data_IF_972725246163
#
_entry.id   IF_972725246163
#
_cell.length_a   1.000
_cell.length_b   1.000
_cell.length_c   1.000
_cell.angle_alpha   90.00
_cell.angle_beta   90.00
_cell.angle_gamma   90.00
#
_symmetry.space_group_name_H-M   'P 1'
#
loop_
_entity.id
_entity.type
_entity.pdbx_description
1 polymer ?
#
# COMPACT_ATOMS: atom_id res chain seq x y z
N UNK A 1 15.10 -20.40 13.14
CA UNK A 1 16.06 -19.86 12.03
C UNK A 1 15.51 -18.29 11.69
N UNK A 2 16.86 -17.30 11.83
CA UNK A 2 16.50 -16.05 12.04
C UNK A 2 16.18 -15.84 10.29
N UNK A 3 15.67 -14.15 10.30
CA UNK A 3 15.31 -13.55 8.61
C UNK A 3 17.07 -13.25 8.12
N UNK A 4 17.14 -13.11 7.13
CA UNK A 4 18.04 -13.08 6.28
C UNK A 4 19.23 -11.61 7.12
N UNK A 5 20.23 -11.01 7.15
CA UNK A 5 20.74 -10.69 8.08
C UNK A 5 20.58 -9.08 7.95
N UNK A 6 20.19 -8.43 6.41
CA UNK A 6 19.91 -7.21 6.14
C UNK A 6 18.22 -7.48 5.61
N UNK A 7 17.61 -7.81 6.93
CA UNK A 7 16.19 -7.89 6.49
C UNK A 7 15.76 -6.58 7.03
N UNK A 8 14.87 -5.81 6.30
CA UNK A 8 14.32 -4.98 7.31
C UNK A 8 12.87 -4.52 7.69
N UNK A 9 12.98 -4.39 9.28
CA UNK A 9 11.54 -4.57 9.98
C UNK A 9 11.09 -3.19 10.43
N UNK A 10 10.04 -2.87 9.96
CA UNK A 10 9.11 -1.64 9.72
C UNK A 10 7.67 -1.37 9.63
N UNK A 11 7.32 -0.27 10.19
CA UNK A 11 5.83 -0.19 10.11
C UNK A 11 5.23 0.81 8.97
N UNK A 12 4.31 0.95 8.64
CA UNK A 12 3.48 1.80 7.47
C UNK A 12 2.48 2.10 8.42
N UNK A 13 2.13 3.80 7.47
CA UNK A 13 1.36 5.09 7.36
C UNK A 13 1.07 5.27 6.43
N UNK A 14 0.23 6.34 6.09
CA UNK A 14 -0.13 7.23 4.91
C UNK A 14 -0.53 8.54 5.41
N UNK A 15 -0.47 9.41 4.95
CA UNK A 15 -0.63 11.27 5.13
C UNK A 15 -2.24 11.37 5.86
N UNK A 16 -2.67 11.24 4.76
CA UNK A 16 -4.35 11.52 4.97
C UNK A 16 -4.65 10.87 5.87
N UNK A 17 -4.36 9.49 6.28
CA UNK A 17 -4.70 8.63 7.87
C UNK A 17 -4.31 9.14 8.65
N UNK A 18 -3.27 9.50 8.74
CA UNK A 18 -2.57 10.06 10.03
C UNK A 18 -1.96 11.41 10.43
N UNK A 19 -1.99 12.48 9.49
CA UNK A 19 -1.61 13.55 9.56
C UNK A 19 -2.51 14.72 9.99
N UNK A 20 -3.73 14.85 9.84
CA UNK A 20 -4.46 15.87 10.05
C UNK A 20 -3.82 17.56 9.20
N UNK A 21 -4.28 17.85 10.19
CA UNK A 21 -3.63 19.88 9.66
C UNK A 21 -4.06 19.88 8.23
N UNK A 22 -5.19 19.72 8.02
CA UNK A 22 -5.16 19.84 6.47
C UNK A 22 -5.95 21.01 6.02
N UNK A 23 -6.04 22.31 6.85
CA UNK A 23 -5.85 23.57 6.41
C UNK A 23 -4.74 24.42 6.62
N UNK A 24 -3.47 23.38 6.99
CA UNK A 24 -2.52 24.43 7.76
C UNK A 24 -1.12 24.11 6.43
N UNK A 25 -0.76 25.12 6.86
CA UNK A 25 0.49 25.68 6.00
C UNK A 25 0.35 25.53 4.57
N UNK A 26 -0.57 26.07 3.88
CA UNK A 26 -0.92 25.95 2.71
C UNK A 26 -1.44 24.81 2.13
N UNK A 27 -1.24 23.92 2.35
CA UNK A 27 -1.93 22.74 1.89
C UNK A 27 -3.24 22.82 1.31
N UNK A 28 -3.37 21.87 0.03
CA UNK A 28 -4.69 21.95 -0.77
C UNK A 28 -5.20 21.26 -0.73
N UNK A 29 -6.31 21.01 -0.84
CA UNK A 29 -7.49 19.57 -1.01
C UNK A 29 -7.44 18.42 -1.82
N UNK A 30 -7.36 17.45 -0.98
CA UNK A 30 -6.98 16.09 -1.82
C UNK A 30 -8.67 15.41 -1.91
N UNK A 31 -8.84 15.18 -3.11
CA UNK A 31 -10.04 14.17 -3.62
C UNK A 31 -10.99 13.21 -1.76
N UNK A 32 -10.25 12.80 -0.99
CA UNK A 32 -10.35 12.79 0.27
C UNK A 32 -10.99 13.60 0.93
N UNK A 33 -10.30 14.93 1.17
CA UNK A 33 -10.96 15.94 1.84
C UNK A 33 -12.75 15.91 1.19
N UNK A 34 -12.71 15.94 0.21
CA UNK A 34 -14.01 15.93 -0.40
C UNK A 34 -14.73 15.11 -0.25
N UNK A 35 -14.19 13.55 -0.62
CA UNK A 35 -15.15 12.65 -0.54
C UNK A 35 -15.21 12.47 1.29
N UNK A 36 -14.95 13.02 2.10
CA UNK A 36 -15.21 12.51 3.69
C UNK A 36 -16.29 12.97 3.96
N UNK A 37 -16.22 14.54 3.68
CA UNK A 37 -17.09 15.61 3.72
C UNK A 37 -18.10 15.43 3.31
N UNK A 38 -18.49 14.40 2.05
CA UNK A 38 -19.69 14.22 1.72
C UNK A 38 -20.60 13.21 2.52
N UNK A 39 -22.02 13.55 2.74
CA UNK A 39 -22.55 12.80 3.63
C UNK A 39 -22.44 11.43 2.93
N UNK A 40 -22.55 10.45 3.77
CA UNK A 40 -22.61 8.85 3.94
C UNK A 40 -21.74 7.85 2.74
N UNK A 41 -20.50 8.81 2.61
CA UNK A 41 -19.53 8.53 2.19
C UNK A 41 -18.58 7.77 2.94
N UNK A 42 -18.82 8.07 4.68
CA UNK A 42 -17.51 8.08 5.23
C UNK A 42 -18.51 6.97 6.37
N UNK A 43 -18.19 5.93 7.54
CA UNK A 43 -19.11 5.73 8.00
C UNK A 43 -18.74 6.30 9.70
N UNK A 44 -19.99 6.94 10.18
CA UNK A 44 -20.27 7.82 11.26
C UNK A 44 -20.30 9.66 10.59
N UNK A 45 -19.61 9.30 9.58
CA UNK A 45 -19.13 11.11 8.88
C UNK A 45 -17.70 11.34 8.85
N UNK A 46 -17.10 10.25 9.54
CA UNK A 46 -15.91 10.38 10.12
C UNK A 46 -14.88 11.18 8.87
N UNK A 47 -13.94 12.23 9.23
CA UNK A 47 -13.02 12.90 8.12
C UNK A 47 -11.47 12.77 8.57
N UNK A 48 -10.60 12.84 7.67
CA UNK A 48 -9.01 13.02 8.36
C UNK A 48 -8.82 14.00 8.65
N UNK A 49 -9.31 15.17 9.01
CA UNK A 49 -9.00 16.84 9.61
C UNK A 49 -8.32 16.70 10.33
N UNK A 50 -8.80 15.63 11.43
CA UNK A 50 -7.45 15.21 12.94
C UNK A 50 -6.66 14.68 12.31
N UNK A 51 -7.18 13.24 12.12
CA UNK A 51 -6.74 11.90 11.81
C UNK A 51 -6.27 11.46 13.48
N UNK A 52 -4.70 11.55 13.44
CA UNK A 52 -3.82 10.67 14.51
C UNK A 52 -2.85 12.04 14.85
N UNK A 53 -3.23 13.47 14.40
CA UNK A 53 -2.54 14.77 14.37
C UNK A 53 -0.98 14.50 14.71
N UNK A 54 -0.96 13.44 13.49
CA UNK A 54 0.80 13.31 13.48
C UNK A 54 1.37 14.93 13.21
N UNK A 55 0.74 15.28 12.28
CA UNK A 55 1.37 16.93 11.91
C UNK A 55 1.75 17.32 12.92
N UNK A 56 1.46 17.21 14.22
CA UNK A 56 2.17 17.90 15.04
C UNK A 56 2.63 17.07 16.19
N UNK A 57 2.50 16.10 16.00
CA UNK A 57 3.20 14.46 16.94
C UNK A 57 4.03 13.84 16.25
N UNK A 58 4.35 14.17 14.75
CA UNK A 58 5.55 13.46 14.63
C UNK A 58 6.54 12.88 15.38
N UNK A 59 7.14 13.87 16.18
CA UNK A 59 7.90 13.57 16.84
C UNK A 59 8.42 12.54 18.36
N UNK A 60 6.55 12.32 18.63
CA UNK A 60 6.28 11.17 19.23
C UNK A 60 6.08 9.44 18.72
N UNK A 61 6.02 9.85 17.35
CA UNK A 61 5.68 8.77 16.73
C UNK A 61 6.73 8.29 16.36
N UNK A 62 7.92 9.05 15.79
CA UNK A 62 9.36 8.77 16.07
C UNK A 62 9.96 8.18 17.13
N UNK A 63 9.53 8.40 18.24
CA UNK A 63 9.94 7.81 19.63
C UNK A 63 9.43 6.80 19.42
N UNK A 64 8.57 6.44 19.41
CA UNK A 64 7.43 4.60 19.97
C UNK A 64 8.32 3.99 18.55
N UNK A 65 8.86 4.44 17.10
CA UNK A 65 9.49 3.53 16.24
C UNK A 65 10.82 3.64 16.75
N UNK A 66 11.78 4.12 17.31
CA UNK A 66 12.55 4.09 18.26
C UNK A 66 13.09 2.91 19.08
N UNK A 67 11.19 3.34 19.94
CA UNK A 67 11.77 2.35 21.17
C UNK A 67 11.28 0.92 20.48
N UNK A 68 10.86 0.78 19.62
CA UNK A 68 10.28 -1.16 19.02
C UNK A 68 11.33 -1.26 18.22
N UNK A 69 12.90 -0.15 17.98
CA UNK A 69 13.74 -1.06 17.22
C UNK A 69 13.65 -1.48 15.99
N UNK A 70 12.38 -0.73 15.36
CA UNK A 70 12.16 -0.37 13.93
C UNK A 70 13.31 0.18 13.55
N UNK A 71 13.95 -0.31 11.79
CA UNK A 71 14.86 0.24 11.39
C UNK A 71 14.48 1.18 10.28
N UNK A 72 13.04 1.51 9.70
CA UNK A 72 12.07 1.48 8.58
C UNK A 72 10.67 1.78 8.96
N UNK A 73 11.01 3.04 8.25
CA UNK A 73 9.45 3.52 8.45
C UNK A 73 8.72 4.33 6.90
N UNK A 74 7.86 3.54 6.73
CA UNK A 74 6.97 3.62 5.57
C UNK A 74 5.63 4.72 5.46
N UNK A 75 5.80 5.92 5.04
CA UNK A 75 4.88 6.88 4.81
C UNK A 75 4.95 7.56 3.84
N UNK A 76 3.85 7.95 3.26
CA UNK A 76 3.68 8.90 2.15
C UNK A 76 3.94 10.45 2.28
N UNK A 77 4.16 11.21 1.27
CA UNK A 77 3.97 12.08 1.18
C UNK A 77 2.93 12.68 0.52
N UNK A 78 1.73 13.69 0.96
CA UNK A 78 0.82 14.50 0.82
C UNK A 78 1.16 15.40 -0.39
N UNK A 79 0.66 15.09 -1.59
CA UNK A 79 0.77 15.49 -3.06
C UNK A 79 0.11 17.32 -2.95
N UNK A 80 -1.14 17.44 -2.01
CA UNK A 80 -1.48 18.62 -2.19
C UNK A 80 -0.86 19.26 -0.97
N UNK A 81 -0.25 18.80 -0.12
CA UNK A 81 0.74 19.41 0.55
C UNK A 81 2.06 20.29 0.00
N UNK A 82 2.42 19.89 -1.23
CA UNK A 82 3.83 19.86 -1.58
C UNK A 82 3.38 20.51 -2.55
N UNK A 83 2.31 20.36 -3.75
CA UNK A 83 1.61 21.43 -4.36
C UNK A 83 0.19 21.46 -4.56
N UNK A 84 -0.58 22.38 -4.12
CA UNK A 84 -1.68 22.63 -3.28
C UNK A 84 -2.79 22.39 -4.28
N UNK A 85 -2.18 22.95 -5.66
CA UNK A 85 -3.67 22.61 -6.69
C UNK A 85 -2.79 21.51 -7.79
N UNK A 86 -1.88 20.22 -7.72
CA UNK A 86 -1.21 19.60 -8.04
C UNK A 86 -0.25 20.26 -9.34
N UNK A 87 0.00 21.31 -9.36
CA UNK A 87 0.86 21.43 -9.86
C UNK A 87 1.25 22.90 -9.81
N UNK A 88 2.19 23.80 -10.92
CA UNK A 88 2.53 25.09 -10.03
C UNK A 88 3.77 25.42 -9.02
N UNK A 89 3.68 26.08 -8.28
CA UNK A 89 4.86 26.13 -7.34
C UNK A 89 4.92 25.10 -6.21
N UNK A 90 5.91 24.49 -6.03
CA UNK A 90 6.43 24.28 -4.67
C UNK A 90 6.01 24.97 -3.60
N UNK A 91 5.08 24.83 -2.69
CA UNK A 91 5.05 25.06 -1.21
C UNK A 91 5.93 24.66 -0.56
N UNK A 92 6.84 25.32 -0.24
CA UNK A 92 7.77 24.93 0.91
C UNK A 92 7.68 25.25 2.45
N UNK A 93 6.78 25.07 3.16
CA UNK A 93 6.40 24.86 4.24
C UNK A 93 5.79 23.28 4.40
N UNK A 94 4.84 23.12 2.97
CA UNK A 94 5.02 21.83 3.16
C UNK A 94 6.27 20.86 3.00
N UNK A 95 7.27 21.09 2.28
CA UNK A 95 8.75 20.89 1.95
C UNK A 95 9.07 20.63 3.43
N UNK A 96 9.52 21.61 3.97
CA UNK A 96 9.86 22.02 5.26
C UNK A 96 9.52 20.74 6.76
N UNK A 97 7.90 21.07 6.60
CA UNK A 97 7.27 20.07 7.25
C UNK A 97 8.09 18.60 7.30
N UNK A 98 8.34 18.26 5.97
CA UNK A 98 8.89 16.94 5.56
C UNK A 98 10.18 16.71 5.87
N UNK A 99 11.09 18.06 5.99
CA UNK A 99 12.60 17.99 6.20
C UNK A 99 12.54 17.60 7.39
N UNK A 100 11.63 18.28 8.42
CA UNK A 100 11.92 18.14 9.92
C UNK A 100 11.79 16.24 10.12
N UNK A 101 10.56 15.66 9.65
CA UNK A 101 9.97 14.15 9.84
C UNK A 101 11.44 13.49 9.05
N UNK A 102 11.85 13.60 7.99
CA UNK A 102 13.15 12.58 7.41
C UNK A 102 14.28 12.96 7.89
N UNK A 103 14.76 14.24 8.39
CA UNK A 103 16.35 14.52 9.22
C UNK A 103 16.00 13.85 10.26
N UNK A 104 14.76 13.40 11.44
CA UNK A 104 14.98 12.83 12.21
C UNK A 104 14.68 11.29 12.19
N UNK A 105 13.82 10.61 11.44
CA UNK A 105 13.97 9.70 11.24
C UNK A 105 15.68 9.26 10.99
N UNK A 106 15.80 10.13 10.28
CA UNK A 106 17.79 9.36 9.76
C UNK A 106 18.64 9.36 11.10
N UNK A 107 18.36 10.55 11.95
CA UNK A 107 18.54 10.86 12.94
C UNK A 107 18.63 9.68 14.24
N UNK A 108 17.45 8.93 14.22
CA UNK A 108 16.73 8.27 15.15
C UNK A 108 17.46 6.92 14.52
N UNK A 109 18.41 6.74 13.17
CA UNK A 109 18.80 5.48 12.33
C UNK A 109 17.68 4.88 11.82
N UNK A 110 16.26 5.43 11.68
CA UNK A 110 15.23 4.90 10.63
C UNK A 110 15.31 4.95 9.23
N UNK A 111 15.60 4.27 8.38
CA UNK A 111 14.85 4.56 7.04
C UNK A 111 14.14 5.08 6.46
N UNK A 112 13.68 6.06 5.97
CA UNK A 112 12.69 6.21 5.11
C UNK A 112 12.78 5.46 3.73
N UNK A 113 11.41 5.39 3.90
CA UNK A 113 10.55 4.61 2.87
C UNK A 113 9.82 5.38 2.01
N UNK A 114 9.51 5.79 1.14
CA UNK A 114 8.51 7.19 0.98
C UNK A 114 7.18 6.67 -0.62
N UNK A 115 6.16 7.04 -0.08
CA UNK A 115 5.37 6.36 -1.05
C UNK A 115 4.92 7.89 -1.34
N UNK A 116 4.75 7.77 -2.61
CA UNK A 116 4.14 9.42 -3.25
C UNK A 116 2.94 9.59 -3.23
N UNK A 117 2.31 8.45 -3.76
CA UNK A 117 0.61 8.44 -4.18
C UNK A 117 0.30 7.39 -3.26
N UNK A 118 -0.85 7.95 -2.37
CA UNK A 118 -1.16 7.01 -1.44
C UNK A 118 -2.82 7.34 -1.18
N UNK A 119 -3.29 7.76 -2.14
CA UNK A 119 -5.08 7.79 -2.80
C UNK A 119 -5.29 9.21 -2.23
N UNK A 120 -4.02 10.71 -2.09
CA UNK A 120 -4.62 11.82 -1.67
C UNK A 120 -4.37 12.43 -2.98
N UNK A 121 -5.02 12.42 -4.62
CA UNK A 121 -5.00 12.94 -5.82
C UNK A 121 -5.44 14.69 -4.88
N UNK A 122 -4.45 15.77 -5.59
CA UNK A 122 -4.89 17.16 -4.85
C UNK A 122 -6.95 17.06 -5.90
N UNK A 123 -7.21 17.73 -5.76
CA UNK A 123 -8.82 18.18 -6.10
C UNK A 123 -8.76 18.69 -7.08
N UNK A 124 -8.08 19.98 -7.28
CA UNK A 124 -7.51 20.42 -8.60
C UNK A 124 -7.36 19.73 -9.75
N UNK A 125 -6.66 18.50 -9.55
CA UNK A 125 -6.48 17.76 -10.47
C UNK A 125 -8.15 16.84 -10.85
N UNK A 126 -8.62 16.52 -9.87
CA UNK A 126 -9.78 15.62 -10.17
C UNK A 126 -10.34 16.50 -10.87
N UNK A 127 -10.62 17.52 -10.55
CA UNK A 127 -11.52 18.85 -11.23
C UNK A 127 -11.15 18.89 -12.61
N UNK A 128 -10.24 18.11 -13.06
CA UNK A 128 -9.62 18.58 -14.52
C UNK A 128 -9.67 17.12 -15.48
N UNK A 129 -10.08 16.01 -14.56
CA UNK A 129 -10.57 15.23 -14.91
C UNK A 129 -10.23 13.74 -13.80
N UNK A 130 -9.21 14.17 -13.13
CA UNK A 130 -8.02 13.20 -12.28
C UNK A 130 -7.62 12.25 -13.43
N UNK A 131 -7.49 11.13 -12.80
CA UNK A 131 -7.05 9.73 -13.42
C UNK A 131 -7.91 9.70 -15.18
N UNK A 132 -8.74 9.69 -15.47
CA UNK A 132 -9.24 9.67 -16.90
C UNK A 132 -8.80 10.75 -17.67
N UNK A 133 -7.70 11.90 -16.72
CA UNK A 133 -6.91 12.80 -17.83
C UNK A 133 -5.04 12.56 -17.82
N UNK A 134 -4.82 12.17 -18.74
CA UNK A 134 -3.07 11.96 -18.84
C UNK A 134 -2.63 13.30 -17.93
N UNK A 135 -2.96 14.46 -18.64
CA UNK A 135 -2.10 15.48 -18.02
C UNK A 135 -1.61 15.16 -16.07
N UNK A 136 -2.78 14.53 -16.12
CA UNK A 136 -2.50 14.11 -14.17
C UNK A 136 -1.53 13.58 -14.18
N UNK A 137 -1.19 12.23 -14.98
CA UNK A 137 0.33 11.47 -14.96
C UNK A 137 1.73 12.01 -15.03
N UNK A 138 1.41 13.83 -15.92
CA UNK A 138 2.45 14.57 -16.16
C UNK A 138 2.41 15.16 -15.01
N UNK A 139 1.67 15.56 -14.15
CA UNK A 139 1.70 16.20 -12.96
C UNK A 139 1.88 15.58 -11.81
N UNK A 140 1.80 14.68 -11.53
CA UNK A 140 2.45 13.40 -10.86
C UNK A 140 4.44 13.38 -10.51
N UNK A 141 3.91 13.04 -12.11
CA UNK A 141 6.26 13.12 -12.41
C UNK A 141 7.17 14.71 -11.81
N UNK A 142 6.15 15.72 -12.59
CA UNK A 142 6.94 16.86 -12.28
C UNK A 142 6.52 17.07 -10.26
N UNK A 143 5.59 16.38 -9.66
CA UNK A 143 5.63 15.95 -8.05
C UNK A 143 6.88 15.42 -7.58
N UNK A 144 6.89 14.13 -8.31
CA UNK A 144 7.92 13.11 -8.26
C UNK A 144 9.38 13.61 -8.28
N UNK A 145 9.68 13.99 -9.42
CA UNK A 145 10.75 15.18 -9.07
C UNK A 145 11.20 15.88 -8.61
N UNK A 146 10.05 16.88 -8.11
CA UNK A 146 10.30 18.09 -7.07
C UNK A 146 10.39 16.83 -5.87
N UNK A 147 10.41 15.81 -5.62
CA UNK A 147 9.76 15.31 -3.86
C UNK A 147 11.78 14.40 -4.14
N UNK A 148 11.88 13.93 -4.69
CA UNK A 148 13.11 13.23 -5.25
C UNK A 148 14.34 14.25 -5.05
N UNK A 149 14.36 15.31 -5.94
CA UNK A 149 15.33 16.38 -5.99
C UNK A 149 15.84 16.74 -4.72
N UNK A 150 14.73 17.30 -3.93
CA UNK A 150 14.66 17.82 -2.84
C UNK A 150 15.40 16.75 -2.02
N UNK A 151 14.98 15.91 -1.68
CA UNK A 151 15.01 14.64 -0.61
C UNK A 151 16.58 13.73 -1.05
N UNK A 152 17.43 14.50 -2.06
CA UNK A 152 18.25 13.78 -2.73
C UNK A 152 19.39 13.14 -1.81
N UNK A 153 20.05 12.13 -1.54
CA UNK A 153 20.87 11.67 -0.29
C UNK A 153 19.96 11.35 1.11
N UNK A 154 19.42 11.33 1.23
CA UNK A 154 18.67 11.56 2.31
C UNK A 154 16.84 10.54 2.71
N UNK A 155 16.51 10.69 0.63
CA UNK A 155 15.94 9.29 0.72
C UNK A 155 16.39 8.47 -0.36
N UNK A 156 16.14 7.32 -0.09
CA UNK A 156 16.85 6.23 -0.91
C UNK A 156 15.38 5.11 -1.70
N UNK A 157 14.68 5.19 -0.90
CA UNK A 157 13.11 4.35 -1.38
C UNK A 157 12.10 4.93 -1.79
N UNK A 158 12.01 4.73 -2.96
CA UNK A 158 10.40 5.51 -3.44
C UNK A 158 9.49 4.29 -4.15
N UNK A 159 8.36 4.18 -3.64
CA UNK A 159 6.99 3.70 -4.03
C UNK A 159 6.23 4.76 -4.98
N UNK A 160 6.07 4.07 -5.56
CA UNK A 160 5.21 5.66 -6.72
C UNK A 160 3.80 5.56 -6.44
N UNK A 161 3.40 4.67 -6.29
CA UNK A 161 2.01 4.25 -6.18
C UNK A 161 1.28 3.16 -4.84
N UNK A 162 0.63 3.40 -3.82
CA UNK A 162 0.39 2.30 -3.39
C UNK A 162 -1.16 2.35 -4.24
N UNK A 163 -1.37 0.76 -4.25
CA UNK A 163 -2.54 -0.17 -4.79
C UNK A 163 -3.50 0.80 -5.75
N UNK A 164 -2.75 0.68 -7.02
CA UNK A 164 -3.62 1.17 -8.19
C UNK A 164 -5.33 0.32 -7.95
N UNK A 165 -5.60 -0.81 -7.41
CA UNK A 165 -6.36 -1.62 -7.60
C UNK A 165 -7.77 -1.09 -6.66
N UNK A 166 -7.06 -0.08 -5.04
CA UNK A 166 -7.82 0.16 -4.71
C UNK A 166 -8.17 1.50 -5.35
N UNK A 167 -7.54 2.52 -5.47
CA UNK A 167 -7.55 4.18 -6.04
C UNK A 167 -8.60 4.19 -7.07
N UNK A 168 -8.12 3.44 -8.16
CA UNK A 168 -9.13 2.87 -8.92
C UNK A 168 -9.77 2.11 -9.47
N UNK A 169 -9.57 0.84 -8.72
CA UNK A 169 -10.99 -0.35 -8.28
C UNK A 169 -12.31 0.21 -7.56
N UNK A 170 -11.93 0.91 -6.49
CA UNK A 170 -12.86 1.46 -5.34
C UNK A 170 -12.65 2.89 -5.52
N UNK A 171 -12.31 3.56 -6.42
CA UNK A 171 -12.27 4.82 -6.67
C UNK A 171 -13.16 5.43 -8.06
N UNK A 172 -13.06 4.62 -8.95
CA UNK A 172 -13.69 4.96 -10.29
C UNK A 172 -14.72 3.89 -10.48
N UNK A 173 -14.38 2.55 -10.08
CA UNK A 173 -15.46 1.23 -10.60
C UNK A 173 -16.64 1.13 -9.32
N UNK A 174 -15.89 0.92 -7.95
CA UNK A 174 -17.59 0.76 -7.19
C UNK A 174 -17.95 1.84 -6.50
N UNK A 175 -17.27 2.95 -6.44
CA UNK A 175 -17.24 4.87 -5.79
C UNK A 175 -17.25 4.27 -4.24
N UNK A 176 -16.78 3.24 -3.42
CA UNK A 176 -16.75 3.24 -2.37
C UNK A 176 -15.60 4.00 -1.92
N UNK A 177 -14.75 4.15 -2.17
CA UNK A 177 -13.79 5.19 -2.16
C UNK A 177 -13.51 6.37 -3.25
N UNK A 178 -12.96 7.69 -2.35
CA UNK A 178 -12.43 8.56 -3.15
C UNK A 178 -12.08 8.65 -4.53
N UNK A 179 -12.87 9.26 -5.67
CA UNK A 179 -13.65 10.14 -6.33
C UNK A 179 -14.72 9.83 -5.51
N UNK A 180 -14.97 8.60 -5.74
CA UNK A 180 -16.91 8.30 -5.59
C UNK A 180 -17.32 8.13 -6.80
N UNK A 181 -16.25 7.26 -7.86
CA UNK A 181 -17.10 7.40 -8.87
C UNK A 181 -17.85 5.92 -9.79
N UNK A 182 -18.80 5.83 -10.55
CA UNK A 182 -19.28 4.43 -10.55
C UNK A 182 -19.03 4.61 -12.47
N UNK A 183 -18.44 4.28 -12.76
CA UNK A 183 -17.68 3.92 -14.26
C UNK A 183 -18.25 2.78 -15.26
N UNK A 184 -18.32 3.23 -16.33
CA UNK A 184 -17.83 2.10 -17.43
C UNK A 184 -16.70 1.20 -17.20
N UNK A 185 -16.01 0.26 -17.73
CA UNK A 185 -14.97 -0.70 -17.78
C UNK A 185 -13.93 0.51 -18.98
N UNK A 186 -14.19 0.94 -19.79
CA UNK A 186 -13.12 1.22 -20.30
C UNK A 186 -12.93 2.73 -19.79
N UNK A 187 -13.51 3.42 -19.21
CA UNK A 187 -13.14 4.50 -18.40
C UNK A 187 -12.65 4.25 -17.35
N UNK A 188 -12.83 3.26 -16.64
CA UNK A 188 -11.71 2.73 -15.63
C UNK A 188 -10.87 1.96 -15.94
N UNK A 189 -10.50 1.19 -17.14
CA UNK A 189 -9.18 1.18 -17.64
C UNK A 189 -8.77 1.96 -17.81
N UNK A 190 -9.11 3.49 -18.32
CA UNK A 190 -8.40 4.73 -18.54
C UNK A 190 -7.93 5.23 -17.47
N UNK A 191 -8.40 5.03 -16.76
CA UNK A 191 -7.86 5.73 -15.32
C UNK A 191 -7.02 4.56 -14.99
N UNK A 192 -6.78 3.28 -15.20
CA UNK A 192 -5.97 2.74 -14.43
C UNK A 192 -4.59 2.55 -15.63
N UNK A 193 -4.91 2.58 -16.76
CA UNK A 193 -3.77 2.71 -17.86
C UNK A 193 -2.67 4.35 -17.66
N UNK A 194 -3.23 5.75 -16.72
CA UNK A 194 -2.81 6.62 -17.02
C UNK A 194 -2.11 6.63 -14.98
N UNK A 195 -2.82 6.05 -14.47
CA UNK A 195 -2.02 5.26 -13.35
C UNK A 195 -0.30 4.68 -13.22
N UNK A 196 -0.75 3.42 -13.86
CA UNK A 196 0.90 3.24 -14.36
C UNK A 196 1.50 3.89 -15.66
N UNK A 197 0.60 4.97 -16.22
CA UNK A 197 1.59 5.66 -17.23
C UNK A 197 2.04 6.73 -16.66
N UNK A 198 1.55 7.11 -15.13
CA UNK A 198 2.09 8.04 -14.27
C UNK A 198 3.40 7.27 -13.47
N UNK A 199 3.21 6.12 -13.35
CA UNK A 199 4.39 5.31 -12.07
C UNK A 199 5.45 6.03 -13.05
N UNK A 200 5.55 5.36 -14.62
CA UNK A 200 6.32 5.39 -15.46
C UNK A 200 7.38 6.36 -15.54
N UNK A 201 6.79 7.65 -16.18
CA UNK A 201 7.27 9.32 -15.99
C UNK A 201 7.24 9.35 -14.47
N UNK A 202 7.08 9.42 -13.41
CA UNK A 202 7.55 9.21 -12.32
C UNK A 202 8.72 8.59 -11.75
N UNK A 203 9.11 7.41 -12.56
CA UNK A 203 10.14 5.99 -11.83
C UNK A 203 11.49 7.23 -12.62
N UNK A 204 11.03 7.66 -13.95
CA UNK A 204 12.00 8.20 -14.85
C UNK A 204 12.52 9.38 -14.02
N UNK A 205 11.56 10.28 -13.81
CA UNK A 205 11.87 11.37 -12.97
C UNK A 205 12.80 11.64 -11.68
N UNK A 206 12.33 10.37 -10.89
CA UNK A 206 12.89 10.20 -9.97
C UNK A 206 14.34 9.96 -10.16
N UNK A 207 14.31 8.64 -11.02
CA UNK A 207 15.73 8.53 -11.45
C UNK A 207 17.05 9.62 -12.14
N UNK A 208 16.30 10.35 -12.80
CA UNK A 208 17.23 11.96 -13.21
C UNK A 208 17.41 12.59 -12.20
N UNK A 209 16.31 12.60 -11.14
CA UNK A 209 17.01 13.63 -10.06
C UNK A 209 17.71 13.02 -8.99
N UNK A 210 17.95 11.75 -8.59
CA UNK A 210 18.33 10.86 -7.46
C UNK A 210 19.00 9.82 -8.28
N UNK A 211 19.98 9.37 -9.00
CA UNK A 211 20.11 8.05 -9.96
C UNK A 211 20.64 6.78 -9.01
N UNK A 212 20.77 7.12 -7.43
CA UNK A 212 21.01 6.01 -6.18
C UNK A 212 19.44 5.50 -5.86
N UNK A 213 18.28 6.67 -6.17
CA UNK A 213 17.21 6.31 -5.48
C UNK A 213 16.82 5.07 -6.39
N UNK A 214 16.12 4.01 -5.07
CA UNK A 214 15.20 2.59 -5.64
C UNK A 214 13.74 3.04 -5.41
N UNK A 215 12.99 2.58 -7.15
CA UNK A 215 11.92 2.92 -7.36
C UNK A 215 11.23 1.49 -7.70
N UNK A 216 9.79 1.75 -6.68
CA UNK A 216 8.79 0.34 -6.43
C UNK A 216 7.31 1.01 -6.38
N UNK A 217 6.95 -0.04 -6.58
CA UNK A 217 5.12 0.01 -6.64
C UNK A 217 4.96 -0.99 -5.50
N UNK A 218 3.79 -0.33 -4.87
CA UNK A 218 2.97 -0.99 -3.28
C UNK A 218 1.62 -2.01 -3.83
N UNK A 219 1.65 -2.62 -4.92
CA UNK A 219 0.27 -3.02 -5.14
C UNK A 219 -0.25 -4.24 -4.09
N UNK A 220 -1.85 -4.41 -4.62
CA UNK A 220 -2.60 -5.32 -3.69
C UNK A 220 -3.01 -6.19 -5.08
N UNK A 221 -3.61 -7.47 -4.57
CA UNK A 221 -4.42 -8.19 -5.33
C UNK A 221 -4.97 -9.33 -4.87
N UNK A 222 -5.86 -10.08 -5.41
CA UNK A 222 -6.38 -11.77 -5.35
C UNK A 222 -4.98 -12.51 -5.18
N UNK A 223 -4.65 -13.14 -3.89
CA UNK A 223 -3.61 -14.58 -3.94
C UNK A 223 -4.57 -15.59 -3.93
N UNK A 224 -3.90 -16.47 -4.52
CA UNK A 224 -4.70 -17.80 -4.50
C UNK A 224 -3.72 -19.00 -4.02
N UNK A 225 -4.68 -19.56 -2.94
CA UNK A 225 -3.68 -20.65 -2.07
C UNK A 225 -3.66 -22.20 -2.62
N UNK A 226 -2.76 -22.82 -2.86
CA UNK A 226 -3.34 -24.51 -3.04
C UNK A 226 -3.99 -25.04 -2.21
N UNK A 227 -4.87 -26.12 -2.34
CA UNK A 227 -5.68 -26.32 -1.52
C UNK A 227 -4.96 -27.72 -0.98
N UNK A 228 -3.98 -28.12 -1.10
CA UNK A 228 -2.63 -29.60 -0.61
C UNK A 228 -1.76 -29.06 -1.31
N UNK A 229 -0.47 -29.48 -1.01
CA UNK A 229 0.75 -29.62 -1.53
C UNK A 229 0.61 -30.24 -2.81
N UNK A 230 -0.20 -30.95 -3.65
CA UNK A 230 -0.04 -31.35 -4.90
C UNK A 230 0.25 -30.51 -6.51
N UNK A 231 1.51 -30.79 -6.84
CA UNK A 231 1.82 -29.77 -7.78
C UNK A 231 0.63 -29.79 -8.86
N UNK A 232 -0.41 -30.13 -9.13
CA UNK A 232 -1.69 -29.69 -9.80
C UNK A 232 -2.49 -28.48 -9.07
N UNK A 233 -2.24 -28.60 -7.48
CA UNK A 233 -3.34 -27.72 -6.56
C UNK A 233 -2.47 -26.37 -6.76
N UNK A 234 -0.80 -26.80 -6.61
CA UNK A 234 -0.14 -25.32 -6.59
C UNK A 234 -0.15 -24.98 -8.36
N UNK A 235 0.27 -25.16 -9.25
CA UNK A 235 -0.38 -25.24 -10.41
C UNK A 235 -1.99 -24.41 -11.11
N UNK A 236 -2.87 -24.56 -10.56
CA UNK A 236 -4.10 -24.08 -10.50
C UNK A 236 -4.10 -22.94 -9.46
N UNK A 237 -3.91 -22.80 -8.37
CA UNK A 237 -3.34 -21.37 -7.46
C UNK A 237 -2.48 -20.27 -7.94
N UNK A 238 -1.76 -20.96 -8.75
CA UNK A 238 -1.06 -20.01 -9.28
C UNK A 238 -1.24 -19.36 -10.66
N UNK A 239 -1.97 -19.92 -11.52
CA UNK A 239 -3.02 -19.64 -12.43
C UNK A 239 -3.95 -18.45 -11.77
N UNK A 240 -4.96 -18.93 -11.43
CA UNK A 240 -6.00 -18.48 -10.89
C UNK A 240 -5.10 -16.67 -9.92
N UNK A 241 -4.18 -16.96 -9.43
CA UNK A 241 -3.42 -15.64 -9.16
C UNK A 241 -3.55 -14.97 -10.03
N UNK A 242 -2.78 -14.96 -11.21
CA UNK A 242 -2.68 -13.90 -12.58
C UNK A 242 -4.15 -14.18 -13.56
N UNK A 243 -4.60 -14.84 -13.07
CA UNK A 243 -5.95 -14.65 -14.14
C UNK A 243 -6.82 -13.28 -13.80
N UNK A 244 -7.02 -12.98 -14.72
CA UNK A 244 -7.85 -12.25 -15.50
C UNK A 244 -9.43 -12.41 -15.55
N UNK A 245 -10.10 -12.01 -14.23
CA UNK A 245 -11.73 -12.43 -14.53
C UNK A 245 -12.45 -11.46 -15.18
N UNK A 246 -13.51 -11.96 -15.92
CA UNK A 246 -14.31 -10.38 -16.50
C UNK A 246 -15.09 -10.22 -15.20
N UNK A 247 -15.01 -8.31 -15.26
CA UNK A 247 -15.57 -7.34 -14.24
C UNK A 247 -14.51 -7.25 -12.94
N UNK A 248 -13.89 -8.47 -12.77
CA UNK A 248 -12.71 -8.08 -11.72
C UNK A 248 -11.24 -8.12 -12.17
N UNK A 249 -10.69 -7.93 -13.16
CA UNK A 249 -9.74 -7.66 -13.59
C UNK A 249 -8.36 -6.51 -12.67
N UNK A 250 -9.01 -5.53 -11.90
CA UNK A 250 -8.76 -4.28 -10.70
C UNK A 250 -7.97 -4.98 -9.87
N UNK A 251 -8.60 -5.95 -9.29
CA UNK A 251 -7.91 -6.95 -7.77
C UNK A 251 -6.93 -7.39 -7.86
N UNK A 252 -5.95 -7.44 -9.49
CA UNK A 252 -5.39 -8.77 -9.92
C UNK A 252 -3.96 -7.69 -9.59
N UNK A 253 -2.85 -8.62 -9.51
CA UNK A 253 -1.07 -7.86 -9.83
C UNK A 253 -0.82 -7.96 -11.35
N UNK A 254 -1.81 -8.63 -12.23
CA UNK A 254 -1.67 -8.89 -13.32
C UNK A 254 -1.51 -7.27 -14.24
N UNK A 255 -2.34 -6.64 -14.28
CA UNK A 255 -2.15 -5.64 -15.15
C UNK A 255 -1.65 -4.27 -14.83
N UNK A 256 -1.01 -4.37 -13.49
CA UNK A 256 -0.31 -3.42 -12.17
C UNK A 256 1.45 -3.73 -12.85
N UNK A 257 1.33 -5.08 -13.09
CA UNK A 257 3.38 -5.58 -12.51
C UNK A 257 3.52 -5.78 -14.35
N UNK A 258 2.70 -6.54 -14.93
CA UNK A 258 3.02 -7.29 -16.59
C UNK A 258 3.24 -5.95 -17.14
N UNK A 259 3.17 -5.18 -17.34
CA UNK A 259 3.51 -3.95 -18.38
C UNK A 259 4.69 -3.71 -17.89
N UNK A 260 4.91 -3.26 -16.46
CA UNK A 260 6.08 -2.38 -15.47
C UNK A 260 7.55 -3.92 -15.64
N UNK A 261 7.22 -5.10 -16.31
CA UNK A 261 8.44 -6.18 -15.86
C UNK A 261 8.21 -6.71 -17.72
N UNK A 262 8.12 -5.82 -18.47
CA UNK A 262 8.60 -6.16 -19.64
C UNK A 262 7.41 -7.39 -20.47
N UNK A 263 6.08 -7.58 -20.28
CA UNK A 263 5.53 -8.35 -20.38
C UNK A 263 4.25 -7.57 -21.26
N UNK A 264 4.02 -6.65 -21.19
CA UNK A 264 3.44 -5.76 -22.20
C UNK A 264 1.75 -6.09 -21.62
N UNK A 265 0.86 -4.95 -22.10
CA UNK A 265 -0.58 -5.22 -21.30
C UNK A 265 -1.17 -6.70 -21.48
N UNK A 266 -2.05 -6.88 -20.45
CA UNK A 266 -2.47 -8.19 -20.62
C UNK A 266 -3.65 -8.18 -21.05
N UNK A 267 -4.12 -9.53 -21.76
CA UNK A 267 -5.34 -9.49 -22.68
C UNK A 267 -6.57 -9.52 -21.24
N UNK A 268 -7.52 -8.03 -21.47
CA UNK A 268 -8.53 -7.88 -20.43
C UNK A 268 -9.22 -8.69 -21.45
N UNK A 269 -10.01 -9.45 -20.97
CA UNK A 269 -11.22 -10.44 -21.93
C UNK A 269 -12.80 -9.56 -21.90
N UNK A 270 -12.96 -9.41 -22.94
CA UNK A 270 -14.34 -8.71 -22.79
C UNK A 270 -14.38 -7.18 -22.92
N UNK A 271 -14.80 -6.39 -24.20
CA UNK A 271 -15.34 -5.46 -24.53
C UNK A 271 -14.60 -3.89 -24.37
N UNK A 272 -15.11 -3.57 -23.24
CA UNK A 272 -14.43 -1.78 -23.09
C UNK A 272 -13.04 -1.71 -22.74
N UNK A 273 -12.66 -2.34 -21.90
CA UNK A 273 -10.93 -2.52 -21.29
C UNK A 273 -10.04 -2.92 -22.28
N UNK A 274 -10.37 -3.89 -23.17
CA UNK A 274 -9.65 -4.23 -24.46
C UNK A 274 -9.81 -3.24 -25.46
N UNK A 275 -10.72 -2.30 -25.68
CA UNK A 275 -10.53 -1.53 -26.69
C UNK A 275 -9.28 -0.12 -26.23
N UNK A 276 -9.61 0.01 -25.19
CA UNK A 276 -8.88 1.35 -24.51
C UNK A 276 -7.26 0.69 -24.70
N UNK A 277 -6.70 -1.00 -24.52
CA UNK A 277 -5.88 -1.15 -24.52
C UNK A 277 -5.07 -1.33 -25.88
N UNK A 278 -5.95 -1.79 -26.57
CA UNK A 278 -5.91 -1.47 -28.28
C UNK A 278 -5.84 0.01 -28.86
N UNK A 279 -5.85 0.67 -28.37
CA UNK A 279 -5.68 2.42 -28.73
C UNK A 279 -4.90 3.39 -28.22
N UNK A 280 -3.93 2.14 -26.76
CA UNK A 280 -3.09 3.11 -26.34
C UNK A 280 -1.28 3.84 -27.10
N UNK A 281 -1.70 4.85 -27.37
CA UNK A 281 -0.37 5.81 -28.16
C UNK A 281 1.28 4.71 -28.16
N UNK A 282 1.77 4.64 -29.35
CA UNK A 282 2.86 4.33 -29.22
C UNK A 282 3.78 4.95 -28.10
N UNK A 283 3.81 6.39 -28.12
CA UNK A 283 4.56 6.69 -27.08
C UNK A 283 4.28 6.86 -25.69
N UNK A 284 3.04 6.21 -24.88
CA UNK A 284 3.11 5.91 -23.90
C UNK A 284 2.78 4.26 -24.01
N UNK A 285 2.99 3.72 -24.91
CA UNK A 285 3.87 2.19 -24.67
C UNK A 285 4.83 2.09 -24.44
N UNK A 286 5.72 2.83 -25.59
CA UNK A 286 7.26 3.42 -25.08
C UNK A 286 7.63 3.69 -23.51
N UNK A 287 6.77 4.09 -22.80
CA UNK A 287 7.44 5.05 -21.71
C UNK A 287 7.24 3.90 -20.63
N UNK A 288 6.13 2.41 -21.12
CA UNK A 288 6.40 1.41 -19.83
C UNK A 288 8.03 0.96 -19.55
N UNK A 289 9.03 0.94 -20.54
CA UNK A 289 10.33 1.03 -20.57
C UNK A 289 10.63 2.04 -19.48
N UNK A 290 10.56 3.23 -19.34
CA UNK A 290 10.98 3.91 -18.12
C UNK A 290 10.49 3.31 -17.12
N UNK A 291 9.31 2.59 -16.38
CA UNK A 291 9.02 2.41 -15.14
C UNK A 291 9.34 1.24 -14.77
N UNK A 292 10.23 0.75 -15.21
CA UNK A 292 11.20 -0.40 -14.67
C UNK A 292 11.36 -0.58 -12.98
N UNK A 293 10.86 -1.64 -12.63
CA UNK A 293 11.06 -1.08 -11.18
C UNK A 293 12.47 -1.88 -10.44
N UNK A 294 12.73 -1.35 -9.39
CA UNK A 294 14.31 -2.04 -8.56
C UNK A 294 13.46 -3.46 -7.44
N UNK A 295 12.43 -3.29 -7.16
CA UNK A 295 12.19 -3.85 -6.26
C UNK A 295 10.31 -3.65 -6.58
N UNK A 296 9.36 -4.81 -6.09
CA UNK A 296 7.78 -4.77 -5.79
C UNK A 296 7.82 -5.11 -4.48
N UNK A 297 6.99 -3.61 -3.86
CA UNK A 297 6.23 -3.33 -2.83
C UNK A 297 5.02 -4.84 -2.79
N UNK A 298 4.58 -5.56 -1.74
CA UNK A 298 3.07 -5.52 -1.68
C UNK A 298 2.50 -5.66 -0.26
N UNK A 299 1.16 -5.35 -0.78
CA UNK A 299 0.44 -5.15 0.39
C UNK A 299 -0.14 -6.55 0.32
N UNK A 300 0.10 -7.47 1.35
CA UNK A 300 -0.86 -8.66 1.49
C UNK A 300 -1.63 -9.00 2.83
N UNK A 301 -3.17 -9.24 3.03
CA UNK A 301 -3.69 -9.45 4.18
C UNK A 301 -4.46 -10.62 4.54
N UNK A 302 -4.80 -11.41 3.00
CA UNK A 302 -5.77 -12.26 3.06
C UNK A 302 -5.39 -13.48 1.48
N UNK A 303 -6.03 -14.46 1.51
CA UNK A 303 -5.95 -15.30 0.11
C UNK A 303 -7.37 -15.87 0.16
N UNK A 304 -7.44 -16.39 -1.34
CA UNK A 304 -8.46 -17.57 -1.44
C UNK A 304 -7.64 -18.89 -1.63
N UNK A 305 -8.11 -19.97 -0.88
CA UNK A 305 -8.08 -21.56 -1.37
C UNK A 305 -8.45 -21.94 -2.55
N UNK A 306 -7.32 -22.55 -3.68
CA UNK A 306 -8.05 -23.18 -5.05
C UNK A 306 -7.28 -24.09 -5.30
N UNK A 307 -8.21 -25.47 -5.70
CA UNK A 307 -7.70 -26.87 -6.22
C UNK A 307 -7.69 -26.48 -7.97
N UNK A 308 -7.04 -28.06 -8.26
CA UNK A 308 -7.28 -28.37 -9.41
C UNK A 308 -8.54 -28.94 -9.63
N UNK A 309 -9.45 -28.55 -10.45
CA UNK A 309 -10.32 -29.52 -10.94
C UNK A 309 -10.65 -30.54 -11.81
N UNK A 310 -11.61 -31.45 -12.25
CA UNK A 310 -11.28 -32.28 -12.87
C UNK A 310 -10.46 -32.49 -14.64
N UNK A 311 -10.47 -31.46 -14.75
CA UNK A 311 -10.00 -30.79 -15.84
C UNK A 311 -8.91 -30.16 -15.70
N UNK A 312 -8.25 -30.01 -14.79
CA UNK A 312 -6.86 -29.04 -14.44
C UNK A 312 -7.26 -27.85 -14.39
N UNK A 313 -8.34 -27.18 -14.40
CA UNK A 313 -8.39 -25.91 -13.94
C UNK A 313 -8.90 -25.37 -12.63
N UNK A 314 -8.23 -23.88 -12.45
CA UNK A 314 -8.62 -23.44 -11.27
C UNK A 314 -10.19 -23.74 -10.79
N UNK A 315 -9.90 -24.58 -9.65
CA UNK A 315 -11.96 -24.36 -8.90
C UNK A 315 -11.60 -23.58 -7.67
N UNK A 316 -12.24 -22.58 -7.38
CA UNK A 316 -12.21 -22.23 -5.87
C UNK A 316 -12.86 -22.63 -4.76
N UNK A 317 -12.19 -23.37 -3.52
CA UNK A 317 -12.84 -23.72 -2.42
C UNK A 317 -13.38 -22.84 -1.83
N UNK A 318 -14.57 -23.27 -1.31
CA UNK A 318 -15.48 -22.61 -0.39
C UNK A 318 -14.62 -22.51 1.00
N UNK A 319 -14.97 -21.68 1.93
CA UNK A 319 -14.08 -21.93 3.09
C UNK A 319 -14.99 -22.45 4.28
N UNK A 320 -14.43 -23.24 4.79
CA UNK A 320 -14.96 -24.08 6.22
C UNK A 320 -16.26 -22.71 7.22
N UNK A 321 -17.11 -23.53 7.60
CA UNK A 321 -17.65 -22.78 8.26
C UNK A 321 -17.01 -22.57 9.76
N UNK A 322 -17.27 -21.22 10.31
CA UNK A 322 -16.33 -20.78 11.73
C UNK A 322 -14.77 -20.37 11.19
N UNK A 323 -14.39 -20.20 10.07
CA UNK A 323 -13.56 -20.15 9.28
C UNK A 323 -12.95 -18.57 10.22
N UNK A 324 -11.48 -18.29 10.70
CA UNK A 324 -11.47 -16.84 11.19
C UNK A 324 -11.52 -15.78 10.68
N UNK A 325 -11.78 -14.46 11.16
CA UNK A 325 -12.29 -13.32 9.92
C UNK A 325 -11.51 -12.06 11.32
N UNK A 326 -11.15 -11.17 10.83
CA UNK A 326 -10.38 -10.05 11.16
C UNK A 326 -11.79 -8.84 11.45
N UNK A 327 -12.08 -8.27 12.10
CA UNK A 327 -12.94 -6.88 12.50
C UNK A 327 -13.52 -6.56 11.48
N UNK A 328 -12.60 -5.94 10.58
CA UNK A 328 -13.60 -5.50 9.15
C UNK A 328 -13.60 -6.74 8.36
N UNK A 329 -14.14 -8.40 8.92
CA UNK A 329 -14.38 -9.10 8.28
C UNK A 329 -13.80 -10.33 7.19
N UNK A 330 -12.26 -9.19 7.02
CA UNK A 330 -11.30 -10.36 5.92
C UNK A 330 -10.67 -11.88 6.87
N UNK A 331 -11.26 -12.75 5.99
CA UNK A 331 -10.27 -14.16 6.69
C UNK A 331 -8.54 -14.28 6.81
N UNK A 332 -8.87 -14.69 8.02
CA UNK A 332 -7.41 -14.83 8.52
C UNK A 332 -6.57 -16.06 7.25
N UNK A 333 -5.78 -15.90 7.14
CA UNK A 333 -5.09 -16.80 5.94
C UNK A 333 -3.83 -16.57 5.70
N UNK A 334 -2.93 -16.64 6.52
CA UNK A 334 -1.25 -16.73 6.88
C UNK A 334 -0.81 -17.13 5.34
N UNK A 335 -0.90 -18.57 4.93
CA UNK A 335 -0.53 -18.70 3.70
C UNK A 335 -0.30 -17.91 2.51
N UNK A 336 -1.44 -17.23 2.31
CA UNK A 336 -1.05 -15.54 1.43
C UNK A 336 0.33 -15.32 1.40
N UNK A 337 0.85 -15.06 2.96
CA UNK A 337 2.51 -14.83 2.70
C UNK A 337 3.50 -15.07 1.80
N UNK A 338 3.26 -17.09 2.17
CA UNK A 338 4.28 -17.97 1.66
C UNK A 338 3.86 -17.66 0.52
N UNK A 339 2.45 -18.04 -0.18
CA UNK A 339 1.96 -18.74 -1.92
C UNK A 339 2.51 -17.43 -2.85
N UNK A 340 1.55 -16.24 -2.11
CA UNK A 340 1.72 -14.89 -2.82
C UNK A 340 2.70 -14.12 -3.27
N UNK A 341 4.06 -13.95 -2.44
CA UNK A 341 5.54 -13.56 -2.38
C UNK A 341 6.22 -14.76 -3.52
N UNK A 342 6.24 -16.47 -3.53
CA UNK A 342 6.69 -17.48 -4.24
C UNK A 342 6.06 -16.83 -5.46
N UNK A 343 4.65 -16.77 -5.67
CA UNK A 343 3.87 -17.16 -7.32
C UNK A 343 4.50 -15.40 -8.01
N UNK A 344 4.17 -14.43 -6.91
CA UNK A 344 4.96 -13.19 -7.61
C UNK A 344 6.33 -12.86 -7.87
N UNK A 345 7.58 -14.07 -6.82
CA UNK A 345 8.80 -13.56 -7.17
C UNK A 345 9.17 -14.72 -8.81
N UNK A 346 8.79 -15.90 -8.89
CA UNK A 346 8.40 -17.33 -9.72
C UNK A 346 8.47 -15.95 -11.46
N UNK A 347 7.30 -15.24 -11.26
CA UNK A 347 7.37 -15.07 -12.55
C UNK A 347 8.16 -13.48 -12.79
N UNK A 348 8.28 -12.32 -11.86
CA UNK A 348 8.67 -11.41 -11.98
C UNK A 348 10.03 -11.73 -11.79
N UNK A 349 10.75 -12.35 -10.76
CA UNK A 349 12.36 -12.16 -10.66
C UNK A 349 13.11 -10.84 -9.76
N UNK A 350 12.30 -10.30 -9.01
CA UNK A 350 12.77 -9.00 -8.65
C UNK A 350 12.70 -9.20 -6.99
N UNK A 351 13.07 -8.25 -6.43
CA UNK A 351 13.20 -8.53 -4.97
C UNK A 351 12.02 -7.52 -4.19
N UNK A 352 11.34 -8.51 -2.74
CA UNK A 352 9.94 -8.16 -2.58
C UNK A 352 10.37 -7.46 -1.01
N UNK A 353 9.35 -6.53 -1.09
CA UNK A 353 9.10 -5.97 0.65
C UNK A 353 7.82 -6.54 0.69
N UNK A 354 7.49 -6.80 1.46
CA UNK A 354 5.72 -6.80 2.46
C UNK A 354 5.93 -5.24 2.77
N UNK A 355 5.00 -4.54 1.83
CA UNK A 355 5.01 -2.99 2.35
C UNK A 355 3.78 -2.71 3.33
N UNK A 356 2.36 -4.03 3.53
CA UNK A 356 1.82 -3.87 4.18
C UNK A 356 1.26 -5.31 4.90
N UNK A 357 1.00 -5.86 6.08
CA UNK A 357 0.33 -6.74 6.32
C UNK A 357 0.15 -6.44 8.19
N UNK A 358 -1.42 -6.43 8.37
CA UNK A 358 -1.96 -6.24 9.71
C UNK A 358 -3.17 -6.99 9.35
N UNK A 359 -3.64 -6.73 11.23
CA UNK A 359 -5.28 -7.22 11.47
C UNK A 359 -6.19 -5.75 11.94
N UNK A 360 -7.10 -5.67 11.51
CA UNK A 360 -8.27 -4.71 12.20
C UNK A 360 -8.98 -5.60 13.51
N UNK A 361 -8.56 -5.26 14.37
CA UNK A 361 -9.61 -5.50 15.77
C UNK A 361 -10.29 -4.45 15.97
N UNK A 362 -10.76 -5.07 17.79
CA UNK A 362 -11.81 -3.77 18.46
C UNK A 362 -11.16 -4.12 19.40
N UNK A 363 -9.84 -3.02 19.87
CA UNK A 363 -9.18 -2.67 20.72
C UNK A 363 -9.56 -1.82 21.63
N UNK A 364 -9.12 -1.84 23.09
CA UNK A 364 -9.52 -0.81 24.08
C UNK A 364 -8.69 -0.92 24.94
N UNK A 365 -8.74 0.21 25.92
CA UNK A 365 -8.21 0.17 26.96
C UNK A 365 -8.83 -0.37 28.03
N UNK A 366 -7.99 -1.50 29.22
CA UNK A 366 -8.74 -2.03 29.98
C UNK A 366 -8.06 -1.75 31.43
N UNK A 367 -9.15 -2.69 31.98
CA UNK A 367 -8.93 -1.27 33.21
C UNK A 367 -7.69 -1.50 34.10
N UNK A 368 -6.77 -2.15 33.65
CA UNK A 368 -4.90 -2.13 33.85
C UNK A 368 -4.49 -0.88 33.39
N UNK A 369 -5.18 -0.21 32.60
CA UNK A 369 -4.89 0.93 31.47
C UNK A 369 -4.19 0.53 30.44
N UNK A 370 -3.70 -0.78 29.71
CA UNK A 370 -3.05 -1.12 28.83
C UNK A 370 -3.92 -1.62 27.63
N UNK A 371 -3.68 -2.26 26.64
CA UNK A 371 -4.77 -2.61 25.60
C UNK A 371 -3.98 -4.12 24.85
N UNK A 372 -4.50 -5.46 25.18
CA UNK A 372 -4.20 -6.43 25.20
C UNK A 372 -4.81 -6.90 23.87
N UNK A 373 -4.25 -7.55 23.07
CA UNK A 373 -4.44 -7.66 21.82
C UNK A 373 -3.89 -8.79 21.52
N UNK A 374 -3.46 -10.20 21.89
CA UNK A 374 -3.25 -11.48 21.80
C UNK A 374 -3.66 -12.10 20.34
N UNK A 375 -4.22 -11.62 19.96
CA UNK A 375 -5.17 -11.61 18.35
C UNK A 375 -4.14 -11.05 17.54
N UNK A 376 -3.98 -10.15 17.55
CA UNK A 376 -2.73 -9.24 16.47
C UNK A 376 -1.72 -10.02 16.50
N UNK A 377 -1.49 -10.59 17.77
CA UNK A 377 0.17 -11.14 17.99
C UNK A 377 0.44 -12.45 17.02
N UNK A 378 -0.96 -13.13 17.75
CA UNK A 378 -0.96 -14.80 16.78
C UNK A 378 -1.22 -14.35 15.44
N UNK A 379 -1.69 -13.33 14.54
CA UNK A 379 -1.79 -13.04 13.59
C UNK A 379 -0.61 -12.96 12.67
N UNK A 380 0.20 -11.88 13.24
CA UNK A 380 1.76 -11.09 12.58
C UNK A 380 2.39 -12.64 12.79
N UNK A 381 2.62 -13.19 14.14
CA UNK A 381 3.48 -14.52 14.61
C UNK A 381 3.32 -15.55 13.28
N UNK A 382 1.79 -15.88 12.98
CA UNK A 382 1.77 -16.84 11.85
C UNK A 382 2.08 -16.62 10.12
N UNK A 383 1.95 -15.09 9.64
CA UNK A 383 2.23 -14.33 9.11
C UNK A 383 3.34 -14.53 8.49
N UNK A 384 4.12 -13.86 9.70
CA UNK A 384 6.03 -13.97 9.40
C UNK A 384 6.58 -15.61 9.78
N UNK A 385 5.73 -16.54 10.24
CA UNK A 385 6.40 -17.88 10.03
C UNK A 385 5.92 -18.74 8.36
N UNK A 386 4.71 -17.88 7.98
CA UNK A 386 4.44 -18.11 6.51
C UNK A 386 5.80 -17.34 5.44
N UNK A 387 5.73 -16.44 5.91
CA UNK A 387 6.99 -15.53 5.33
C UNK A 387 7.93 -16.20 4.78
N UNK A 388 8.75 -16.73 6.32
CA UNK A 388 9.77 -17.23 6.44
C UNK A 388 9.83 -18.58 5.66
N UNK A 389 9.40 -19.37 5.48
CA UNK A 389 9.30 -20.17 4.43
C UNK A 389 8.93 -20.11 2.95
N UNK A 390 8.51 -19.03 2.63
CA UNK A 390 9.06 -18.38 1.38
C UNK A 390 10.75 -18.32 1.00
N UNK A 391 11.12 -17.47 2.17
CA UNK A 391 12.73 -17.07 2.34
C UNK A 391 13.96 -18.48 2.46
N UNK A 392 12.92 -19.15 2.97
CA UNK A 392 14.13 -20.61 3.18
C UNK A 392 13.76 -21.16 1.87
N UNK A 393 13.07 -21.06 1.10
CA UNK A 393 12.80 -21.45 -0.10
C UNK A 393 13.64 -20.77 -1.39
N UNK A 394 13.70 -19.86 -0.85
CA UNK A 394 14.56 -19.26 -2.08
C UNK A 394 14.17 -17.54 -2.62
N UNK A 395 12.95 -17.28 -2.00
CA UNK A 395 12.07 -16.23 -2.38
C UNK A 395 12.63 -14.99 -2.04
N UNK A 396 13.41 -13.73 -2.84
CA UNK A 396 14.39 -13.06 -1.83
C UNK A 396 13.53 -11.76 -1.60
N UNK A 397 12.72 -11.89 -0.40
CA UNK A 397 12.27 -10.84 0.87
C UNK A 397 12.80 -10.14 0.98
N UNK A 398 13.12 -9.16 0.96
CA UNK A 398 14.00 -8.30 1.68
C UNK A 398 13.49 -7.24 3.04
N UNK A 399 12.38 -7.03 3.60
CA UNK A 399 11.46 -6.59 4.29
C UNK A 399 9.97 -6.70 4.39
N UNK A 400 9.68 -6.24 5.60
CA UNK A 400 8.51 -6.57 6.32
C UNK A 400 8.17 -5.07 6.85
N UNK A 401 6.86 -4.19 6.91
CA UNK A 401 6.11 -3.30 7.05
C UNK A 401 4.45 -3.90 7.97
N UNK A 402 4.31 -3.39 9.08
CA UNK A 402 3.25 -3.72 9.32
C UNK A 402 2.35 -2.86 9.21
N UNK A 403 1.28 -2.95 8.84
CA UNK A 403 -0.27 -1.87 8.73
C UNK A 403 -1.06 -2.00 9.88
N UNK A 404 -0.62 -1.20 10.56
CA UNK A 404 -0.21 0.19 10.55
C UNK A 404 0.73 0.72 11.76
N UNK A 405 1.66 1.78 11.81
CA UNK A 405 2.01 1.99 13.58
C UNK A 405 0.89 2.65 14.45
N UNK A 406 -0.15 3.28 13.83
CA UNK A 406 -1.02 4.07 14.39
C UNK A 406 -2.26 3.45 14.05
N UNK A 407 -3.13 3.09 15.50
CA UNK A 407 -4.65 3.11 14.53
C UNK A 407 -4.90 4.84 14.12
N UNK A 408 -5.62 4.87 12.87
CA UNK A 408 -5.90 5.58 12.34
C UNK A 408 -7.34 5.70 10.93
N UNK A 409 -7.43 6.76 10.61
CA UNK A 409 -8.57 6.90 9.56
C UNK A 409 -8.76 5.80 8.53
N UNK A 410 -9.75 4.95 8.47
CA UNK A 410 -9.80 3.58 7.63
C UNK A 410 -10.76 3.90 7.01
N UNK A 411 -10.26 5.04 6.18
CA UNK A 411 -10.94 5.06 4.44
C UNK A 411 -12.46 5.37 5.16
N UNK A 412 -13.08 4.88 4.01
CA UNK A 412 -14.87 4.83 4.02
C UNK A 412 -15.34 4.24 5.21
N UNK A 413 -14.48 3.48 6.41
CA UNK A 413 -14.50 2.72 7.61
C UNK A 413 -14.59 3.56 8.26
N UNK A 414 -13.66 4.93 8.38
CA UNK A 414 -14.20 6.01 9.50
C UNK A 414 -12.72 5.38 10.22
N UNK A 415 -12.94 5.75 11.93
CA UNK A 415 -12.34 5.38 13.33
C UNK A 415 -12.69 3.77 13.31
N UNK A 416 -13.24 3.51 12.88
CA UNK A 416 -13.90 2.08 13.10
C UNK A 416 -13.02 0.92 13.02
N UNK A 417 -12.24 0.70 12.69
CA UNK A 417 -10.82 -0.65 11.95
C UNK A 417 -9.92 0.40 13.09
N UNK A 418 -9.33 -0.71 13.63
CA UNK A 418 -7.96 -0.58 14.62
C UNK A 418 -6.74 -1.42 14.07
N UNK A 419 -5.79 -1.23 13.06
CA UNK A 419 -5.01 -1.87 12.87
C UNK A 419 -3.58 -1.43 13.38
N UNK A 420 -3.49 -0.63 14.07
CA UNK A 420 -2.35 -0.51 14.53
C UNK A 420 -2.02 -0.93 16.16
N UNK A 421 -0.20 -1.03 15.88
CA UNK A 421 0.75 -1.55 16.66
C UNK A 421 0.41 -0.67 18.28
N UNK A 422 0.34 0.94 17.72
CA UNK A 422 0.39 1.26 18.97
C UNK A 422 -1.33 2.21 18.72
N UNK A 423 -1.80 1.68 20.04
CA UNK A 423 -3.63 2.53 20.24
C UNK A 423 -3.60 3.80 20.36
N UNK A 424 -4.49 4.71 19.39
CA UNK A 424 -5.00 6.20 19.51
C UNK A 424 -6.30 6.49 20.56
N UNK A 425 -6.18 6.82 21.67
CA UNK A 425 -7.29 7.72 21.72
C UNK A 425 -7.63 8.83 20.97
N UNK A 426 -8.53 8.93 19.93
CA UNK A 426 -8.93 9.98 18.98
C UNK A 426 -9.29 11.50 19.42
N UNK A 427 -10.11 11.12 21.01
CA UNK A 427 -10.69 12.43 21.75
C UNK A 427 -9.40 13.04 22.25
N UNK A 428 -8.27 12.48 22.48
CA UNK A 428 -6.94 13.02 23.11
C UNK A 428 -5.52 12.79 22.80
N UNK A 429 -5.80 12.26 21.63
CA UNK A 429 -4.69 11.90 20.07
C UNK A 429 -3.57 11.09 21.50
N UNK A 430 -3.78 10.71 22.60
CA UNK A 430 -2.77 10.10 23.81
C UNK A 430 -2.76 8.51 22.69
N UNK A 431 -1.21 8.02 22.49
CA UNK A 431 -0.34 7.12 22.01
C UNK A 431 -0.35 6.38 23.46
N UNK A 432 -0.61 4.91 23.09
CA UNK A 432 -0.72 3.73 24.31
C UNK A 432 -0.28 2.49 22.82
N UNK A 433 1.06 2.14 23.75
CA UNK A 433 1.45 0.82 22.87
C UNK A 433 0.72 -0.20 23.49
N UNK A 434 0.56 -1.20 22.88
CA UNK A 434 -0.18 -2.77 22.69
C UNK A 434 0.67 -3.72 22.97
N UNK A 435 0.26 -4.63 23.62
CA UNK A 435 1.07 -5.78 24.09
C UNK A 435 1.69 -6.26 22.37
N UNK A 436 1.13 -5.86 21.33
CA UNK A 436 1.57 -6.04 20.15
C UNK A 436 2.73 -5.77 19.80
N UNK A 437 2.49 -4.53 19.58
CA UNK A 437 3.74 -3.44 19.80
C UNK A 437 5.38 -3.71 20.21
N UNK A 438 4.87 -4.37 22.08
CA UNK A 438 6.14 -4.75 22.33
C UNK A 438 6.74 -6.00 22.06
N UNK A 439 5.66 -6.92 21.73
CA UNK A 439 6.13 -8.15 20.88
C UNK A 439 7.14 -7.94 19.36
N UNK A 440 6.29 -7.03 18.54
CA UNK A 440 6.96 -6.78 17.76
C UNK A 440 8.25 -6.77 17.67
N UNK A 441 8.26 -5.40 18.65
CA UNK A 441 9.45 -4.64 19.08
C UNK A 441 10.37 -5.84 19.13
N UNK A 442 10.55 -6.75 19.91
CA UNK A 442 11.41 -7.81 20.34
C UNK A 442 11.66 -9.20 19.01
N UNK A 443 10.87 -8.92 18.00
CA UNK A 443 11.15 -9.55 16.83
C UNK A 443 11.78 -8.64 16.00
N UNK A 444 11.20 -7.53 15.83
CA UNK A 444 12.80 -6.81 15.33
C UNK A 444 14.06 -7.17 15.86
N UNK A 445 14.23 -6.51 16.92
CA UNK A 445 15.47 -6.54 17.66
C UNK A 445 15.88 -7.76 17.87
N UNK A 446 15.22 -9.25 17.45
CA UNK A 446 16.07 -10.58 17.21
C UNK A 446 16.14 -10.88 16.13
N UNK A 447 15.95 -9.77 15.09
CA UNK A 447 15.78 -10.24 13.65
C UNK A 447 14.80 -12.00 13.60
N UNK A 448 13.58 -11.73 14.36
CA UNK A 448 12.58 -12.94 14.10
C UNK A 448 13.01 -14.44 14.52
N UNK A 449 14.54 -14.11 15.82
CA UNK A 449 14.86 -15.83 16.41
C UNK A 449 13.93 -16.25 16.82
N UNK A 450 12.97 -15.27 17.67
CA UNK A 450 12.14 -16.00 18.76
C UNK A 450 10.74 -15.87 17.83
N UNK A 451 10.79 -15.94 16.69
CA UNK A 451 9.68 -16.42 16.35
C UNK A 451 9.34 -18.18 16.26
#
# INVERSE_FOLDING_TARGET
MSFPENFVWGAATAAYQVEGAVQEDGRGLSIWDTFSHTPGKTRNGDTGDIACDSYHRWAEDIALLKEMHLKAYRFSIAWPRIFPEGTGPVNPAGLAWYDRLVDALLAAGIEPYVTLYHWDLPQALQDRGGWLNDDTAKAFAGYAAAVAAHFKGRVRYYFTLNEPQCSVGLGYSSGVHAPGFRLDDGSVFTAWHNTIYAHCLAADAIRRADPDAKVGMAPTGRICTPATDDPADIAAAREATFALADGDWTFTYTPALDPLCGRGWPKIAGGQAQRVVDTIPQEQLDALLLGRLDFIGMNIYNSVTVRAGADGKPEFCPRAAGHPRTAIGWPVTPESMEWGTRFIWERYGLPIYITENGISCTDCIYLDGKVHDPARIDFIHRYLLALRRAIDSGVDVRGYFHWSLLDNFEWSEGYNERFGLIYLDYATGKRTPKDSAVWYAKVAETNGKDL
#
